data_IF_578882077368
#
_entry.id   IF_578882077368
#
_cell.length_a   1.000
_cell.length_b   1.000
_cell.length_c   1.000
_cell.angle_alpha   90.00
_cell.angle_beta   90.00
_cell.angle_gamma   90.00
#
_symmetry.space_group_name_H-M   'P 1'
#
loop_
_entity.id
_entity.type
_entity.pdbx_description
1 polymer ?
#
# COMPACT_ATOMS: atom_id res chain seq x y z
N UNK A 1 21.26 -0.32 20.47
CA UNK A 1 21.54 0.78 19.21
C UNK A 1 20.54 1.78 19.40
N UNK A 2 20.93 3.14 18.58
CA UNK A 2 20.24 4.67 18.78
C UNK A 2 19.05 4.49 18.14
N UNK A 3 17.63 5.26 18.06
CA UNK A 3 17.02 5.19 17.26
C UNK A 3 16.72 6.34 16.21
N UNK A 4 16.83 6.54 15.38
CA UNK A 4 16.91 7.39 14.16
C UNK A 4 15.69 8.13 14.44
N UNK A 5 15.71 9.85 15.12
CA UNK A 5 14.91 10.31 14.47
C UNK A 5 14.16 10.18 13.32
N UNK A 6 12.67 10.21 13.45
CA UNK A 6 11.94 10.26 11.73
C UNK A 6 11.31 8.87 11.38
N UNK A 7 11.12 7.75 12.25
CA UNK A 7 10.51 6.94 12.08
C UNK A 7 9.00 6.76 12.91
N UNK A 8 8.34 7.17 12.40
CA UNK A 8 7.19 6.80 13.09
C UNK A 8 6.41 5.33 12.40
N UNK A 9 7.11 4.98 13.89
CA UNK A 9 6.56 3.23 14.21
C UNK A 9 4.89 3.43 13.41
N UNK A 10 4.87 2.74 12.65
CA UNK A 10 3.18 2.02 12.40
C UNK A 10 3.94 0.53 12.99
N UNK A 11 3.19 -0.04 13.84
CA UNK A 11 2.55 -0.98 14.43
C UNK A 11 2.08 -2.38 13.53
N UNK A 12 1.86 -1.90 12.05
CA UNK A 12 1.95 -3.53 11.35
C UNK A 12 2.94 -3.21 10.11
N UNK A 13 4.12 -4.13 10.88
CA UNK A 13 5.12 -4.47 10.11
C UNK A 13 4.92 -5.62 9.42
N UNK A 14 4.86 -4.89 8.24
CA UNK A 14 5.29 -6.05 7.16
C UNK A 14 4.35 -7.50 7.19
N UNK A 15 3.13 -7.77 6.82
CA UNK A 15 2.53 -8.63 6.04
C UNK A 15 2.77 -8.86 5.19
N UNK A 16 4.00 -9.39 4.61
CA UNK A 16 4.10 -9.94 3.05
C UNK A 16 2.82 -10.91 2.99
N UNK A 17 1.55 -10.55 2.29
CA UNK A 17 0.77 -12.01 1.83
C UNK A 17 1.34 -12.20 0.26
N UNK A 18 2.17 -13.36 0.32
CA UNK A 18 2.37 -14.25 -0.60
C UNK A 18 1.28 -14.95 -1.09
N UNK A 19 0.47 -14.83 -2.10
CA UNK A 19 -0.79 -15.78 -2.36
C UNK A 19 0.07 -16.68 -3.31
N UNK A 20 -0.14 -17.77 -3.28
CA UNK A 20 0.67 -18.97 -3.66
C UNK A 20 -0.45 -19.78 -4.47
N UNK A 21 -0.79 -20.05 -5.29
CA UNK A 21 -1.97 -20.61 -6.50
C UNK A 21 -1.76 -21.82 -6.43
N UNK A 22 -2.47 -22.96 -5.67
CA UNK A 22 -2.19 -23.87 -5.78
C UNK A 22 -2.97 -25.05 -7.11
N UNK A 23 -2.09 -24.86 -8.33
CA UNK A 23 -2.00 -26.05 -9.37
C UNK A 23 -1.88 -24.96 -10.51
N UNK A 24 -1.06 -25.68 -11.22
CA UNK A 24 -1.50 -25.54 -12.53
C UNK A 24 -1.36 -23.86 -13.42
N UNK A 25 -1.20 -23.25 -12.92
CA UNK A 25 -1.12 -22.06 -13.91
C UNK A 25 -0.19 -20.93 -13.46
N UNK A 26 0.77 -20.72 -14.77
CA UNK A 26 1.90 -20.46 -14.82
C UNK A 26 1.83 -18.39 -14.61
N UNK A 27 1.12 -17.96 -14.22
CA UNK A 27 0.50 -17.09 -13.30
C UNK A 27 0.72 -16.41 -11.95
N UNK A 28 1.64 -15.98 -11.26
CA UNK A 28 2.09 -15.46 -10.53
C UNK A 28 2.35 -14.58 -10.25
N UNK A 29 1.33 -13.76 -9.23
CA UNK A 29 2.03 -11.79 -9.14
C UNK A 29 2.10 -12.26 -7.84
N UNK A 30 3.57 -11.76 -6.91
CA UNK A 30 3.61 -10.93 -6.34
C UNK A 30 3.42 -9.38 -5.45
N UNK A 31 2.82 -9.48 -4.31
CA UNK A 31 2.33 -8.02 -4.41
C UNK A 31 2.96 -7.48 -2.96
N UNK A 32 3.78 -6.46 -2.93
CA UNK A 32 4.43 -5.90 -1.85
C UNK A 32 3.95 -4.27 -1.34
N UNK A 33 3.31 -4.39 -0.23
CA UNK A 33 2.53 -2.38 0.36
C UNK A 33 3.37 -2.42 1.14
N UNK A 34 4.19 -0.99 0.91
CA UNK A 34 4.16 0.07 2.16
C UNK A 34 3.67 1.05 2.35
N UNK A 35 3.20 1.19 3.61
CA UNK A 35 2.17 2.51 3.91
C UNK A 35 2.90 3.38 5.27
N UNK A 36 3.14 4.73 4.79
CA UNK A 36 3.54 5.27 5.47
C UNK A 36 2.42 6.65 6.39
N UNK A 37 2.64 6.94 7.47
CA UNK A 37 1.36 8.31 7.47
C UNK A 37 2.27 9.54 7.15
N UNK A 38 2.00 10.48 6.76
CA UNK A 38 2.28 12.02 6.59
C UNK A 38 1.43 12.30 7.37
N UNK A 39 1.57 14.41 7.03
CA UNK A 39 1.01 15.00 8.39
C UNK A 39 -0.53 14.90 7.98
N UNK A 40 -0.95 15.44 8.91
CA UNK A 40 -2.79 15.55 8.81
C UNK A 40 -3.52 13.75 8.93
N UNK A 41 -4.24 13.82 8.14
CA UNK A 41 -4.84 12.41 7.77
C UNK A 41 -4.30 11.53 6.63
N UNK A 42 -3.20 12.30 5.56
CA UNK A 42 -2.08 11.87 4.63
C UNK A 42 -1.94 10.54 5.14
N UNK A 43 -1.88 9.30 3.82
CA UNK A 43 -1.24 8.47 3.75
C UNK A 43 -0.47 8.05 2.36
N UNK A 44 0.71 7.55 2.91
CA UNK A 44 0.97 7.05 1.58
C UNK A 44 1.40 5.60 1.29
N UNK A 45 0.98 5.13 0.48
CA UNK A 45 1.02 3.43 0.23
C UNK A 45 2.31 3.75 -1.34
N UNK A 46 3.18 2.74 -1.46
CA UNK A 46 4.04 2.10 -2.21
C UNK A 46 3.27 0.70 -2.50
N UNK A 47 3.23 0.08 -3.36
CA UNK A 47 2.91 -1.26 -4.10
C UNK A 47 3.76 -1.30 -5.33
N UNK A 48 4.22 -2.78 -4.83
CA UNK A 48 5.36 -3.45 -5.95
C UNK A 48 4.24 -4.87 -6.60
N UNK A 49 4.56 -5.12 -7.36
CA UNK A 49 4.21 -5.82 -8.35
C UNK A 49 5.11 -6.54 -8.81
N UNK A 50 5.35 -7.84 -8.69
CA UNK A 50 6.64 -9.03 -9.50
C UNK A 50 5.35 -9.85 -10.24
N UNK A 51 5.75 -9.73 -11.27
CA UNK A 51 5.07 -11.31 -11.92
C UNK A 51 6.09 -12.24 -12.12
N UNK A 52 5.88 -13.61 -11.94
CA UNK A 52 6.91 -14.70 -12.08
C UNK A 52 7.68 -15.00 -13.78
N UNK A 53 8.85 -14.84 -14.57
CA UNK A 53 9.15 -14.52 -15.02
C UNK A 53 9.92 -13.28 -15.22
N UNK A 54 9.04 -12.34 -15.01
CA UNK A 54 9.88 -11.05 -15.56
C UNK A 54 11.03 -10.20 -14.48
N UNK A 55 11.48 -9.37 -15.39
CA UNK A 55 12.75 -9.14 -13.94
C UNK A 55 12.70 -7.78 -13.58
N UNK A 56 11.82 -6.93 -14.22
CA UNK A 56 11.24 -5.84 -13.44
C UNK A 56 10.47 -5.76 -12.82
N UNK A 57 9.85 -5.07 -11.35
CA UNK A 57 8.87 -4.58 -11.01
C UNK A 57 8.05 -3.50 -11.41
N UNK A 58 6.64 -3.97 -11.39
CA UNK A 58 5.79 -2.61 -11.21
C UNK A 58 5.70 -1.73 -9.53
N UNK A 59 5.77 -0.57 -10.24
CA UNK A 59 5.59 0.59 -8.58
C UNK A 59 4.67 1.31 -8.64
N UNK A 60 3.42 1.35 -8.08
CA UNK A 60 2.51 2.51 -7.90
C UNK A 60 3.05 2.94 -6.39
N UNK A 61 2.32 4.55 -6.18
CA UNK A 61 1.75 5.12 -5.20
C UNK A 61 1.18 5.54 -5.13
N UNK A 62 0.23 5.02 -4.11
CA UNK A 62 -1.39 5.83 -3.83
C UNK A 62 -1.54 6.76 -2.72
N UNK A 63 -1.68 8.06 -2.49
CA UNK A 63 -2.01 8.82 -2.09
C UNK A 63 -3.63 8.74 -1.42
N UNK A 64 -3.66 8.80 -0.08
CA UNK A 64 -4.85 9.09 0.44
C UNK A 64 -4.95 10.05 1.56
N UNK A 65 -6.42 10.56 1.32
CA UNK A 65 -6.46 11.87 2.56
C UNK A 65 -8.16 11.86 2.83
N UNK A 66 -8.07 11.96 4.14
CA UNK A 66 -9.92 12.25 4.70
C UNK A 66 -10.27 14.08 4.37
N UNK A 67 -11.67 13.94 4.36
CA UNK A 67 -12.15 15.22 4.12
C UNK A 67 -12.50 15.99 5.39
N UNK A 68 -12.33 17.27 5.43
CA UNK A 68 -12.73 18.36 6.47
C UNK A 68 -13.25 17.64 7.68
N UNK A 69 -14.70 16.73 7.41
CA UNK A 69 -15.56 16.62 8.46
C UNK A 69 -14.85 15.13 9.18
N UNK A 70 -13.57 14.78 8.86
CA UNK A 70 -12.74 13.49 9.29
C UNK A 70 -11.74 14.34 10.28
N UNK A 71 -11.10 15.60 10.05
CA UNK A 71 -9.89 16.39 9.69
C UNK A 71 -8.72 15.89 8.98
N UNK A 72 -9.06 16.10 7.60
CA UNK A 72 -8.15 15.76 7.01
C UNK A 72 -8.33 16.75 5.54
N UNK A 73 -7.47 17.01 4.46
CA UNK A 73 -7.82 18.11 3.64
C UNK A 73 -8.36 18.04 2.65
N UNK A 74 -9.03 16.84 2.28
CA UNK A 74 -9.69 16.22 1.03
C UNK A 74 -8.44 16.33 -0.17
N UNK A 75 -7.22 16.41 0.09
CA UNK A 75 -6.05 16.63 -1.12
C UNK A 75 -6.03 15.03 -2.14
N UNK A 76 -6.92 14.21 -1.43
CA UNK A 76 -6.48 12.96 -2.45
C UNK A 76 -8.01 12.17 -2.03
N UNK A 77 -8.49 11.01 -3.06
CA UNK A 77 -9.14 10.30 -2.30
C UNK A 77 -9.13 9.28 -1.14
N UNK A 78 -10.39 9.00 -0.32
CA UNK A 78 -10.51 8.59 0.85
C UNK A 78 -9.33 7.33 0.60
N UNK A 79 -9.25 6.64 2.33
CA UNK A 79 -8.76 4.98 1.96
C UNK A 79 -9.73 4.23 1.63
N UNK A 80 -10.73 4.33 1.92
CA UNK A 80 -12.24 3.70 1.58
C UNK A 80 -12.24 3.61 -0.22
N UNK A 81 -12.40 4.80 -0.56
CA UNK A 81 -12.37 4.87 -2.11
C UNK A 81 -11.41 4.17 -2.93
N UNK A 82 -10.23 4.09 -2.29
CA UNK A 82 -9.15 2.87 -2.95
C UNK A 82 -9.46 1.70 -2.34
N UNK A 83 -10.13 0.89 -1.47
CA UNK A 83 -10.38 -0.26 -1.23
C UNK A 83 -11.86 -1.03 -1.91
N UNK A 84 -13.08 -0.07 -2.12
CA UNK A 84 -13.80 -0.01 -3.00
C UNK A 84 -13.50 -0.01 -4.42
N UNK A 85 -12.75 0.66 -5.05
CA UNK A 85 -12.51 0.57 -6.42
C UNK A 85 -11.16 -1.04 -6.27
N UNK A 86 -10.21 -1.03 -5.47
CA UNK A 86 -10.05 -2.64 -5.41
C UNK A 86 -10.68 -3.80 -5.25
N UNK A 87 -12.30 -3.71 -4.52
CA UNK A 87 -13.25 -4.90 -4.56
C UNK A 87 -13.36 -4.97 -5.74
N UNK A 88 -14.01 -3.96 -6.63
CA UNK A 88 -15.04 -3.43 -8.01
C UNK A 88 -14.15 -4.20 -9.26
N UNK A 89 -13.05 -3.87 -9.12
CA UNK A 89 -11.94 -4.62 -10.27
C UNK A 89 -11.02 -5.96 -9.95
#
# INVERSE_FOLDING_TARGET
>A
MPERAGQVFCPITERRVTMEASGGDDYQIACEADAQTMEGMRKLAVVRLTRRGEATEEVFSLVSDEGPHLGGDGSAPTPLMYFVAGVAF
#
